data_IF_287282184587
#
_entry.id   IF_287282184587
#
_cell.length_a   1.000
_cell.length_b   1.000
_cell.length_c   1.000
_cell.angle_alpha   90.00
_cell.angle_beta   90.00
_cell.angle_gamma   90.00
#
_symmetry.space_group_name_H-M   'P 1'
#
loop_
_entity.id
_entity.type
_entity.pdbx_description
1 polymer ?
#
# COMPACT_ATOMS: atom_id res chain seq x y z
N UNK A 1 6.04 -18.19 14.52
CA UNK A 1 6.48 -16.69 14.92
C UNK A 1 7.00 -15.84 13.66
N UNK A 2 6.63 -14.93 12.95
CA UNK A 2 6.88 -14.50 12.07
C UNK A 2 8.23 -13.23 12.47
N UNK A 3 9.80 -13.07 12.23
CA UNK A 3 10.21 -11.74 12.33
C UNK A 3 9.62 -10.79 12.36
N UNK A 4 10.09 -9.63 12.78
CA UNK A 4 9.77 -8.46 12.49
C UNK A 4 9.56 -7.89 11.20
N UNK A 5 11.03 -8.37 10.35
CA UNK A 5 10.89 -8.19 9.36
C UNK A 5 10.46 -8.77 7.84
N UNK A 6 10.01 -10.02 8.34
CA UNK A 6 9.36 -10.91 7.72
C UNK A 6 7.70 -10.54 7.40
N UNK A 7 7.11 -10.21 9.00
CA UNK A 7 5.82 -9.35 9.14
C UNK A 7 5.92 -7.69 7.90
N UNK A 8 7.26 -7.03 8.05
CA UNK A 8 6.91 -5.80 7.15
C UNK A 8 6.90 -6.46 6.12
N UNK A 9 7.64 -6.86 5.38
CA UNK A 9 7.75 -7.06 3.90
C UNK A 9 6.49 -7.84 3.81
N UNK A 10 5.78 -8.87 4.16
CA UNK A 10 4.58 -9.43 4.03
C UNK A 10 3.43 -8.39 4.02
N UNK A 11 3.54 -7.35 5.05
CA UNK A 11 2.79 -6.02 4.73
C UNK A 11 3.00 -5.10 4.00
N UNK A 12 4.29 -4.80 3.21
CA UNK A 12 4.54 -4.38 1.87
C UNK A 12 3.96 -4.93 0.68
N UNK A 13 3.37 -6.13 0.65
CA UNK A 13 2.89 -7.02 -0.44
C UNK A 13 1.80 -6.92 -0.47
N UNK A 14 0.87 -6.94 0.76
CA UNK A 14 -0.49 -6.79 0.84
C UNK A 14 -0.56 -5.62 0.35
N UNK A 15 -0.64 -4.48 1.31
CA UNK A 15 -0.54 -2.80 0.81
C UNK A 15 -0.45 -2.66 -0.72
N UNK A 16 0.74 -3.23 -1.07
CA UNK A 16 1.12 -3.06 -2.54
C UNK A 16 0.07 -3.68 -3.75
N UNK A 17 -0.62 -4.70 -3.29
CA UNK A 17 -1.28 -5.68 -3.75
C UNK A 17 -2.86 -4.78 -4.06
N UNK A 18 -3.27 -4.37 -2.94
CA UNK A 18 -4.51 -4.10 -2.21
C UNK A 18 -4.38 -2.38 -2.97
N UNK A 19 -3.31 -1.75 -3.20
CA UNK A 19 -3.40 -0.59 -3.47
C UNK A 19 -3.43 -0.57 -5.32
N UNK A 20 -2.96 -2.05 -5.78
CA UNK A 20 -2.77 -1.89 -7.47
C UNK A 20 -4.40 -2.59 -7.70
N UNK A 21 -5.10 -3.02 -7.09
CA UNK A 21 -6.50 -3.68 -6.84
C UNK A 21 -7.08 -1.80 -7.26
N UNK A 22 -7.49 -1.32 -6.44
CA UNK A 22 -7.56 -0.05 -5.84
C UNK A 22 -7.38 0.76 -7.28
N UNK A 23 -6.42 0.58 -7.61
CA UNK A 23 -5.46 1.99 -8.62
C UNK A 23 -6.87 1.40 -10.02
N UNK A 24 -6.94 0.24 -10.23
CA UNK A 24 -7.34 -0.23 -11.10
C UNK A 24 -8.97 0.36 -11.63
N UNK A 25 -9.62 -0.54 -10.46
CA UNK A 25 -10.91 -0.35 -10.06
C UNK A 25 -11.10 1.25 -10.11
N UNK A 26 -10.87 2.39 -9.63
CA UNK A 26 -10.76 3.55 -9.23
C UNK A 26 -11.42 4.01 -11.00
N UNK A 27 -10.74 3.46 -11.98
CA UNK A 27 -10.56 3.93 -13.51
C UNK A 27 -11.93 3.06 -14.19
N UNK A 28 -12.00 1.54 -13.95
CA UNK A 28 -12.76 1.20 -14.96
C UNK A 28 -14.29 0.78 -14.49
N UNK A 29 -14.21 0.58 -12.76
CA UNK A 29 -15.82 1.11 -12.49
C UNK A 29 -16.74 1.44 -13.21
N UNK A 30 -17.96 0.75 -13.37
CA UNK A 30 -18.75 1.63 -14.10
C UNK A 30 -19.90 2.37 -12.86
N UNK A 31 -19.84 1.81 -11.60
CA UNK A 31 -20.54 2.01 -10.40
C UNK A 31 -19.48 3.48 -9.86
N UNK A 32 -20.25 4.68 -9.86
CA UNK A 32 -19.40 6.07 -9.22
C UNK A 32 -19.16 5.81 -7.72
N UNK A 33 -20.22 4.79 -6.66
CA UNK A 33 -19.40 4.84 -5.60
C UNK A 33 -18.36 3.61 -5.13
N UNK A 34 -18.77 2.76 -5.87
CA UNK A 34 -17.18 1.93 -5.96
C UNK A 34 -15.97 2.02 -6.57
N UNK A 35 -16.18 3.21 -7.98
CA UNK A 35 -14.85 4.42 -8.17
C UNK A 35 -14.37 5.34 -7.13
N UNK A 36 -15.53 5.88 -6.14
CA UNK A 36 -14.92 7.21 -5.20
C UNK A 36 -14.34 6.43 -3.86
N UNK A 37 -14.97 4.92 -3.51
CA UNK A 37 -14.44 3.79 -2.11
C UNK A 37 -13.00 3.77 -2.89
N UNK A 38 -12.86 3.35 -4.07
CA UNK A 38 -11.91 2.41 -4.88
C UNK A 38 -10.72 3.65 -4.88
N UNK A 39 -10.77 5.26 -4.98
CA UNK A 39 -10.20 6.29 -4.88
C UNK A 39 -9.59 6.38 -3.55
N UNK A 40 -10.31 6.31 -2.21
CA UNK A 40 -9.74 6.07 -0.95
C UNK A 40 -9.17 5.27 -0.62
N UNK A 41 -9.40 4.15 -0.93
CA UNK A 41 -8.70 3.04 -0.71
C UNK A 41 -7.34 3.33 -1.39
N UNK A 42 -6.85 3.70 -2.47
CA UNK A 42 -5.43 3.70 -3.65
C UNK A 42 -4.82 4.66 -2.65
N UNK A 43 -5.74 5.84 -2.15
CA UNK A 43 -4.68 7.08 -1.53
C UNK A 43 -4.18 6.60 0.18
N UNK A 44 -4.95 5.61 0.77
CA UNK A 44 -4.67 5.46 2.04
C UNK A 44 -3.55 4.12 1.85
N UNK A 45 -3.83 3.26 0.70
CA UNK A 45 -3.02 1.98 0.41
C UNK A 45 -1.39 2.76 -0.39
N UNK A 46 -1.20 3.89 -0.68
CA UNK A 46 -0.22 4.65 -1.28
C UNK A 46 0.35 5.10 -0.20
N UNK A 47 -0.39 5.67 0.94
CA UNK A 47 0.44 6.25 1.92
C UNK A 47 0.97 5.17 2.73
N UNK A 48 0.37 4.30 3.07
CA UNK A 48 0.94 2.88 3.93
C UNK A 48 1.88 2.25 3.04
N UNK A 49 2.22 2.33 1.99
CA UNK A 49 3.13 1.94 1.59
C UNK A 49 4.72 2.78 1.47
N UNK A 50 4.37 3.99 1.98
CA UNK A 50 5.19 5.18 1.55
C UNK A 50 6.11 4.36 3.24
N UNK A 51 4.60 4.90 4.05
CA UNK A 51 5.58 4.14 5.82
C UNK A 51 6.21 2.78 6.22
N UNK A 52 5.62 2.09 5.25
CA UNK A 52 6.01 0.68 5.41
C UNK A 52 7.89 0.62 4.67
N UNK A 53 7.29 0.93 3.18
CA UNK A 53 9.39 1.59 2.80
C UNK A 53 10.31 1.94 3.34
N UNK A 54 9.37 3.00 4.58
CA UNK A 54 10.42 3.88 5.33
C UNK A 54 10.85 2.96 7.05
N UNK A 55 9.91 2.18 7.15
CA UNK A 55 10.51 0.99 7.99
C UNK A 55 11.07 -0.21 7.48
N UNK A 56 10.92 -0.28 6.05
CA UNK A 56 11.74 -1.63 5.96
C UNK A 56 12.89 -1.31 5.23
N UNK A 57 14.40 -1.96 5.64
CA UNK A 57 16.00 -1.03 5.31
C UNK A 57 16.10 -0.74 4.18
N UNK A 58 15.45 -0.40 3.25
CA UNK A 58 15.28 0.10 2.10
C UNK A 58 15.15 1.42 2.04
N UNK A 59 14.49 1.97 3.41
CA UNK A 59 14.03 3.32 3.65
C UNK A 59 15.43 3.78 4.94
N UNK A 60 16.42 2.87 5.26
CA UNK A 60 17.56 3.49 6.10
C UNK A 60 18.12 4.58 5.27
N UNK A 61 17.25 5.45 5.09
CA UNK A 61 18.43 6.93 5.28
C UNK A 61 19.94 6.39 5.77
N UNK A 62 20.97 6.00 5.71
CA UNK A 62 22.12 6.23 6.45
C UNK A 62 22.62 7.29 6.72
N UNK A 63 22.00 8.25 6.86
CA UNK A 63 22.61 9.99 6.72
C UNK A 63 21.27 10.96 7.37
N UNK A 64 21.00 10.40 8.85
CA UNK A 64 20.74 11.66 9.59
C UNK A 64 21.68 12.14 10.77
#
# INVERSE_FOLDING_TARGET
>A
MLTQRQALEEARGNIACGTSIAARIKETSQNPEIRELAKAVYFIGFGSQQIVNAFTDSGRIKDL
#
